data_IF_267128319164
#
_entry.id   IF_267128319164
#
_cell.length_a   1.000
_cell.length_b   1.000
_cell.length_c   1.000
_cell.angle_alpha   90.00
_cell.angle_beta   90.00
_cell.angle_gamma   90.00
#
_symmetry.space_group_name_H-M   'P 1'
#
loop_
_entity.id
_entity.type
_entity.pdbx_description
1 polymer ?
#
# COMPACT_ATOMS: atom_id res chain seq x y z
N UNK A 1 51.86 36.07 -14.96
CA UNK A 1 50.42 37.22 -15.29
C UNK A 1 49.53 36.68 -14.02
N UNK A 2 48.80 38.14 -13.33
CA UNK A 2 47.72 37.28 -12.57
C UNK A 2 46.35 36.68 -12.47
N UNK A 3 46.55 35.82 -11.69
CA UNK A 3 45.56 34.79 -12.42
C UNK A 3 44.32 34.99 -12.01
N UNK A 4 43.63 36.62 -11.29
CA UNK A 4 42.56 37.41 -11.51
C UNK A 4 42.50 38.06 -12.93
N UNK A 5 43.34 37.83 -13.50
CA UNK A 5 43.39 38.82 -15.01
C UNK A 5 42.74 37.75 -16.12
N UNK A 6 43.39 36.06 -15.87
CA UNK A 6 43.13 34.96 -16.52
C UNK A 6 41.87 34.64 -16.28
N UNK A 7 41.47 34.38 -14.95
CA UNK A 7 40.29 33.96 -14.83
C UNK A 7 39.36 35.20 -14.90
N UNK A 8 39.46 36.68 -15.27
CA UNK A 8 38.00 37.32 -15.75
C UNK A 8 37.94 37.47 -17.14
N UNK A 9 39.25 37.30 -18.02
CA UNK A 9 39.28 36.73 -19.56
C UNK A 9 38.69 35.72 -19.81
N UNK A 10 38.25 34.50 -19.16
CA UNK A 10 38.32 33.57 -19.40
C UNK A 10 36.80 33.70 -19.04
N UNK A 11 36.07 34.33 -18.06
CA UNK A 11 34.82 34.26 -18.04
C UNK A 11 34.24 35.62 -18.93
N UNK A 12 34.78 36.13 -19.38
CA UNK A 12 34.27 36.85 -20.20
C UNK A 12 34.06 36.52 -21.98
N UNK A 13 35.44 35.61 -22.29
CA UNK A 13 34.94 34.53 -23.54
C UNK A 13 33.60 33.77 -23.03
N UNK A 14 33.72 33.18 -22.09
CA UNK A 14 32.26 32.14 -22.15
C UNK A 14 31.35 33.16 -22.32
N UNK A 15 31.09 34.32 -21.19
CA UNK A 15 30.04 35.41 -21.72
C UNK A 15 29.86 35.71 -22.82
N UNK A 16 30.68 36.00 -23.39
CA UNK A 16 30.82 36.47 -25.12
C UNK A 16 30.07 34.76 -25.77
N UNK A 17 30.70 33.82 -25.30
CA UNK A 17 29.95 32.44 -26.33
C UNK A 17 28.89 32.29 -26.06
N UNK A 18 28.20 32.61 -24.35
CA UNK A 18 26.85 32.19 -23.91
C UNK A 18 25.80 33.59 -24.86
N UNK A 19 26.87 34.99 -25.23
CA UNK A 19 25.99 35.56 -25.85
C UNK A 19 25.88 35.63 -27.39
N UNK A 20 26.64 34.94 -27.94
CA UNK A 20 26.44 34.26 -29.40
C UNK A 20 25.55 33.06 -29.72
N UNK A 21 25.39 33.17 -28.47
CA UNK A 21 24.74 31.40 -29.00
C UNK A 21 23.56 31.42 -27.63
N UNK A 22 23.19 32.72 -28.22
CA UNK A 22 21.54 32.90 -27.25
C UNK A 22 20.56 32.11 -27.63
N UNK A 23 20.06 31.04 -28.57
CA UNK A 23 19.36 29.76 -28.61
C UNK A 23 19.60 29.33 -27.60
N UNK A 24 20.90 28.79 -27.38
CA UNK A 24 21.20 27.45 -26.58
C UNK A 24 21.22 28.26 -24.85
N UNK A 25 21.52 29.12 -24.80
CA UNK A 25 21.59 29.95 -23.30
C UNK A 25 20.27 30.12 -22.95
N UNK A 26 19.39 30.42 -23.86
CA UNK A 26 17.49 30.33 -23.34
C UNK A 26 17.01 29.47 -23.59
N UNK A 27 17.75 27.76 -24.49
CA UNK A 27 17.27 26.80 -24.21
C UNK A 27 17.50 26.34 -22.05
N UNK A 28 18.44 26.46 -22.06
CA UNK A 28 19.26 25.79 -20.86
C UNK A 28 18.82 26.51 -19.44
N UNK A 29 18.18 27.65 -19.75
CA UNK A 29 17.37 28.76 -18.97
C UNK A 29 16.24 28.45 -18.48
N UNK A 30 15.63 28.18 -20.02
CA UNK A 30 13.73 28.21 -20.00
C UNK A 30 13.44 27.06 -19.95
N UNK A 31 14.34 25.91 -20.54
CA UNK A 31 13.62 24.15 -19.75
C UNK A 31 13.70 23.76 -18.51
N UNK A 32 14.79 24.09 -17.42
CA UNK A 32 14.55 23.85 -16.34
C UNK A 32 13.88 24.57 -15.36
N UNK A 33 13.57 25.98 -16.15
CA UNK A 33 12.39 27.07 -15.44
C UNK A 33 10.46 26.55 -15.90
N UNK A 34 10.52 26.14 -16.86
CA UNK A 34 9.33 25.76 -17.64
C UNK A 34 9.02 24.11 -17.30
N UNK A 35 9.82 23.57 -16.71
CA UNK A 35 9.59 22.13 -15.99
C UNK A 35 9.30 22.35 -14.61
N UNK A 36 10.14 23.07 -13.98
CA UNK A 36 10.01 23.52 -12.51
C UNK A 36 9.09 24.34 -12.41
N UNK A 37 8.54 25.33 -12.94
CA UNK A 37 7.36 26.52 -12.63
C UNK A 37 5.82 25.76 -12.40
N UNK A 38 5.69 24.96 -13.11
CA UNK A 38 4.33 24.03 -13.18
C UNK A 38 4.24 23.01 -11.75
N UNK A 39 5.21 22.26 -11.86
CA UNK A 39 5.77 21.24 -10.79
C UNK A 39 5.60 21.84 -9.46
N UNK A 40 6.15 23.16 -9.10
CA UNK A 40 6.03 23.77 -8.07
C UNK A 40 4.71 24.45 -7.47
N UNK A 41 4.00 24.63 -9.07
CA UNK A 41 2.21 25.41 -8.52
C UNK A 41 2.05 24.15 -7.89
N UNK A 42 1.99 22.80 -9.07
CA UNK A 42 1.20 21.82 -8.86
C UNK A 42 1.15 21.78 -7.00
N UNK A 43 2.48 21.37 -6.76
CA UNK A 43 2.91 20.50 -5.61
C UNK A 43 2.20 21.85 -4.35
N UNK A 44 2.35 23.35 -4.96
CA UNK A 44 2.31 23.92 -3.60
C UNK A 44 0.42 23.92 -3.50
N UNK A 45 -0.22 23.62 -4.70
CA UNK A 45 -1.65 23.86 -4.95
C UNK A 45 -2.21 22.44 -4.20
N UNK A 46 -1.19 21.33 -4.12
CA UNK A 46 -1.98 20.14 -3.69
C UNK A 46 -0.93 19.94 -1.97
N UNK A 47 0.00 20.64 -1.53
CA UNK A 47 0.02 20.57 -0.32
C UNK A 47 -0.79 20.63 0.91
N UNK A 48 -1.70 21.36 0.61
CA UNK A 48 -2.79 22.09 1.64
C UNK A 48 -3.88 20.80 1.91
N UNK A 49 -4.12 19.27 0.62
CA UNK A 49 -5.12 18.87 0.58
C UNK A 49 -4.33 17.26 0.79
N UNK A 50 -3.25 17.24 0.74
CA UNK A 50 -2.10 15.73 0.62
C UNK A 50 -2.20 15.19 2.74
N UNK A 51 -2.96 16.42 3.45
CA UNK A 51 -3.07 15.67 4.90
C UNK A 51 -4.65 14.62 4.92
N UNK A 52 -4.08 13.10 4.83
CA UNK A 52 -5.44 12.30 5.35
C UNK A 52 -5.38 12.99 6.71
N UNK A 53 -6.97 12.87 7.38
CA UNK A 53 -7.54 13.07 8.65
C UNK A 53 -7.17 11.90 9.06
N UNK A 54 -7.22 11.24 10.71
CA UNK A 54 -7.25 10.62 11.27
C UNK A 54 -8.48 9.62 11.05
N UNK A 55 -8.36 8.39 10.35
CA UNK A 55 -9.36 7.56 10.27
C UNK A 55 -9.67 6.51 11.50
N UNK A 56 -10.70 6.86 11.99
CA UNK A 56 -11.60 5.80 12.32
C UNK A 56 -12.57 5.25 12.56
N UNK A 57 -12.42 3.35 12.79
CA UNK A 57 -12.98 2.92 12.02
C UNK A 57 -14.21 2.55 13.22
N UNK A 58 -15.48 2.22 12.66
CA UNK A 58 -16.87 1.59 13.65
C UNK A 58 -16.13 0.69 13.83
N UNK A 59 -16.62 0.15 14.82
CA UNK A 59 -16.95 -1.54 15.12
C UNK A 59 -18.36 -2.31 15.00
N UNK A 60 -17.78 -3.40 14.26
CA UNK A 60 -18.90 -3.74 13.63
C UNK A 60 -19.21 -5.51 14.78
N UNK A 61 -20.37 -5.86 14.53
CA UNK A 61 -20.20 -7.20 15.43
C UNK A 61 -20.35 -8.12 14.14
N UNK A 62 -20.08 -9.46 14.69
CA UNK A 62 -19.83 -10.68 13.93
C UNK A 62 -21.03 -11.68 14.80
N UNK A 63 -22.24 -11.97 14.06
CA UNK A 63 -23.21 -12.69 14.40
C UNK A 63 -23.09 -14.38 14.36
N UNK A 64 -22.53 -14.75 13.42
CA UNK A 64 -22.06 -15.88 13.15
C UNK A 64 -23.52 -17.14 12.61
N UNK A 65 -24.55 -15.94 12.22
CA UNK A 65 -26.18 -16.53 12.14
C UNK A 65 -26.31 -16.05 10.20
N UNK A 66 -27.27 -16.21 10.09
CA UNK A 66 -28.36 -15.70 9.25
C UNK A 66 -28.15 -14.14 8.98
N UNK A 67 -28.13 -13.28 9.52
CA UNK A 67 -27.92 -12.00 9.67
C UNK A 67 -27.08 -11.41 9.45
N UNK A 68 -25.45 -12.19 9.18
CA UNK A 68 -24.46 -12.23 8.76
C UNK A 68 -24.75 -12.30 7.00
N UNK A 69 -25.28 -13.25 6.60
CA UNK A 69 -25.64 -13.54 4.69
C UNK A 69 -26.39 -12.38 4.25
N UNK A 70 -27.25 -11.78 5.08
CA UNK A 70 -27.80 -10.30 4.38
C UNK A 70 -27.53 -9.38 4.36
N UNK A 71 -26.00 -9.00 5.55
CA UNK A 71 -25.78 -8.05 6.04
C UNK A 71 -24.53 -7.32 4.81
N UNK A 72 -24.66 -6.17 4.93
CA UNK A 72 -23.58 -5.25 3.72
C UNK A 72 -23.05 -4.51 5.22
N UNK A 73 -21.76 -4.68 4.88
CA UNK A 73 -20.75 -3.85 5.91
C UNK A 73 -20.14 -2.54 5.11
N UNK A 74 -20.52 -1.48 4.90
CA UNK A 74 -20.73 -0.36 4.29
C UNK A 74 -20.34 -0.62 2.41
N UNK A 75 -19.49 -0.54 2.15
CA UNK A 75 -19.74 -0.68 0.45
C UNK A 75 -18.82 -2.09 0.17
N UNK A 76 -18.73 -3.07 1.34
CA UNK A 76 -18.17 -4.71 1.02
C UNK A 76 -19.24 -5.43 0.37
N UNK A 77 -19.15 -5.83 0.25
CA UNK A 77 -20.36 -6.91 -0.49
C UNK A 77 -20.63 -8.24 1.07
N UNK A 78 -21.71 -8.77 0.60
CA UNK A 78 -22.13 -9.58 2.48
C UNK A 78 -21.35 -10.63 1.81
N UNK A 79 -21.38 -12.05 3.31
CA UNK A 79 -20.70 -13.01 2.88
C UNK A 79 -21.52 -13.88 1.97
N UNK A 80 -20.66 -14.86 1.34
CA UNK A 80 -20.79 -16.00 -0.21
C UNK A 80 -21.94 -14.98 -0.94
N UNK A 81 -22.01 -13.57 -1.33
CA UNK A 81 -22.32 -12.79 -2.04
C UNK A 81 -21.78 -12.71 -3.82
N UNK A 82 -20.58 -13.10 -3.80
CA UNK A 82 -19.49 -13.38 -4.56
C UNK A 82 -20.15 -14.27 -5.77
N UNK A 83 -20.90 -15.09 -5.52
CA UNK A 83 -21.24 -16.22 -6.03
C UNK A 83 -23.05 -15.93 -6.47
N UNK A 84 -23.14 -15.01 -6.47
CA UNK A 84 -24.88 -14.85 -6.82
C UNK A 84 -25.36 -15.74 -5.81
N UNK A 85 -27.18 -15.48 -5.70
CA UNK A 85 -27.89 -15.54 -4.64
C UNK A 85 -27.59 -16.92 -4.88
N UNK A 86 -27.41 -17.89 -4.46
CA UNK A 86 -27.37 -19.50 -4.34
C UNK A 86 -27.67 -19.74 -2.71
N UNK A 87 -28.83 -19.92 -3.36
CA UNK A 87 -29.96 -19.96 -1.58
C UNK A 87 -29.83 -21.21 -0.83
N UNK A 88 -29.18 -22.31 -1.03
CA UNK A 88 -28.89 -23.42 -0.52
C UNK A 88 -26.53 -23.68 -0.66
N UNK A 89 -26.36 -24.20 0.35
CA UNK A 89 -25.10 -24.15 0.77
C UNK A 89 -24.81 -25.01 1.05
N UNK A 90 -23.39 -25.92 1.20
CA UNK A 90 -23.01 -26.74 2.24
C UNK A 90 -22.06 -26.94 2.85
N UNK A 91 -22.14 -27.43 3.77
CA UNK A 91 -20.65 -26.84 4.78
C UNK A 91 -19.92 -28.81 5.19
N UNK A 92 -18.79 -29.09 4.86
CA UNK A 92 -18.27 -29.94 5.33
C UNK A 92 -17.65 -30.07 6.34
N UNK A 93 -17.71 -30.83 7.56
CA UNK A 93 -17.29 -31.59 8.78
C UNK A 93 -16.73 -32.76 8.93
N UNK A 94 -15.50 -32.62 9.51
CA UNK A 94 -14.63 -33.68 10.05
C UNK A 94 -14.13 -33.90 11.45
N UNK A 95 -14.83 -35.00 12.32
CA UNK A 95 -14.47 -34.95 13.15
C UNK A 95 -13.14 -36.07 13.61
N UNK A 96 -12.76 -36.25 14.82
CA UNK A 96 -12.14 -36.81 15.26
C UNK A 96 -12.42 -38.75 15.62
N UNK A 97 -11.55 -39.30 15.44
CA UNK A 97 -12.49 -40.99 14.73
C UNK A 97 -13.00 -41.69 16.08
N UNK A 98 -12.72 -40.93 17.05
CA UNK A 98 -13.26 -41.61 18.27
C UNK A 98 -14.46 -40.82 18.78
N UNK A 99 -14.77 -39.49 17.59
CA UNK A 99 -15.65 -38.81 18.36
C UNK A 99 -17.62 -39.05 18.38
N UNK A 100 -18.05 -38.82 19.19
CA UNK A 100 -19.46 -39.23 19.54
C UNK A 100 -20.18 -39.10 18.27
N UNK A 101 -20.84 -39.60 17.89
CA UNK A 101 -21.75 -39.50 16.20
C UNK A 101 -23.09 -39.01 16.66
N UNK A 102 -23.71 -39.12 18.09
CA UNK A 102 -24.64 -38.47 18.51
C UNK A 102 -24.43 -36.61 18.50
N UNK A 103 -23.00 -36.68 19.30
CA UNK A 103 -22.68 -35.15 19.66
C UNK A 103 -22.13 -34.33 18.47
N UNK A 104 -21.93 -34.99 17.33
CA UNK A 104 -21.33 -34.52 15.55
C UNK A 104 -22.76 -34.36 14.78
N UNK A 105 -23.86 -34.72 14.99
CA UNK A 105 -25.00 -35.07 14.37
C UNK A 105 -25.62 -33.53 15.33
N UNK A 106 -25.75 -33.73 16.58
CA UNK A 106 -26.07 -32.26 17.19
C UNK A 106 -25.30 -31.01 16.79
N UNK A 107 -24.15 -31.04 16.90
CA UNK A 107 -23.45 -29.68 16.45
C UNK A 107 -23.84 -29.39 14.78
N UNK A 108 -23.44 -30.34 14.06
CA UNK A 108 -24.24 -30.03 12.60
C UNK A 108 -25.57 -29.35 12.22
N UNK A 109 -26.65 -29.90 13.72
CA UNK A 109 -28.03 -29.53 13.38
C UNK A 109 -27.81 -27.68 13.61
N UNK A 110 -27.29 -27.87 15.03
CA UNK A 110 -26.76 -26.38 15.37
C UNK A 110 -26.12 -25.51 14.67
N UNK A 111 -25.31 -26.02 14.23
CA UNK A 111 -24.53 -24.79 12.96
C UNK A 111 -25.70 -25.00 12.34
N UNK A 112 -26.34 -25.79 11.34
CA UNK A 112 -27.40 -25.34 10.08
C UNK A 112 -28.36 -24.20 10.39
N UNK A 113 -28.96 -24.83 12.19
CA UNK A 113 -30.43 -23.70 12.65
C UNK A 113 -29.86 -22.73 12.76
N UNK A 114 -28.33 -21.77 13.07
CA UNK A 114 -28.05 -20.90 13.10
C UNK A 114 -28.10 -19.75 11.78
N UNK A 115 -27.97 -20.56 10.66
CA UNK A 115 -28.16 -19.87 9.51
C UNK A 115 -29.58 -20.11 8.65
N UNK A 116 -30.11 -20.79 9.15
CA UNK A 116 -31.54 -20.95 8.97
C UNK A 116 -32.87 -20.20 9.90
N UNK A 117 -33.43 -18.96 8.79
CA UNK A 117 -34.69 -17.88 9.35
C UNK A 117 -35.60 -18.67 9.71
N UNK A 118 -35.64 -19.15 11.16
CA UNK A 118 -37.11 -19.83 11.66
C UNK A 118 -38.27 -18.90 11.99
N UNK A 119 -38.37 -17.69 11.76
CA UNK A 119 -39.58 -16.41 12.34
C UNK A 119 -39.56 -15.58 11.65
N UNK A 120 -40.84 -15.19 10.93
CA UNK A 120 -41.36 -13.96 10.79
C UNK A 120 -41.06 -13.09 9.65
N UNK A 121 -41.45 -13.30 8.28
CA UNK A 121 -42.34 -12.65 7.45
C UNK A 121 -42.19 -10.99 6.98
N UNK A 122 -40.80 -10.54 7.54
CA UNK A 122 -40.20 -8.98 6.65
C UNK A 122 -39.11 -9.55 6.04
N UNK A 123 -38.46 -10.16 5.60
CA UNK A 123 -37.16 -10.71 5.10
C UNK A 123 -37.56 -11.78 3.98
N UNK A 124 -37.32 -11.61 2.86
CA UNK A 124 -36.85 -12.78 2.09
C UNK A 124 -35.66 -13.54 1.83
N UNK A 125 -35.39 -13.92 3.16
CA UNK A 125 -33.94 -14.74 3.46
C UNK A 125 -34.62 -16.16 2.75
N UNK A 126 -33.40 -16.39 1.90
CA UNK A 126 -33.55 -18.17 1.18
C UNK A 126 -32.95 -18.80 1.54
N UNK A 127 -31.60 -18.09 1.88
CA UNK A 127 -30.17 -19.22 2.54
C UNK A 127 -30.66 -20.47 3.02
N UNK A 128 -30.13 -21.79 2.80
CA UNK A 128 -29.83 -22.83 3.82
C UNK A 128 -28.79 -23.08 3.99
N UNK A 129 -28.22 -23.54 4.93
CA UNK A 129 -27.13 -24.08 5.10
C UNK A 129 -27.53 -25.57 5.35
N UNK A 130 -26.24 -26.57 4.44
CA UNK A 130 -26.70 -28.22 4.46
C UNK A 130 -24.78 -28.73 4.82
N UNK A 131 -25.11 -29.31 6.61
CA UNK A 131 -24.17 -29.65 6.34
C UNK A 131 -23.82 -30.86 6.49
N UNK A 132 -22.62 -31.42 5.98
CA UNK A 132 -22.47 -32.65 6.09
C UNK A 132 -21.26 -33.29 6.80
N UNK A 133 -21.61 -34.14 7.26
CA UNK A 133 -20.53 -34.87 8.15
C UNK A 133 -19.43 -36.16 7.37
N UNK A 134 -18.54 -35.21 6.97
CA UNK A 134 -17.64 -36.70 6.57
C UNK A 134 -16.92 -37.52 7.64
N UNK A 135 -16.31 -38.53 7.18
CA UNK A 135 -15.77 -39.63 7.90
C UNK A 135 -14.64 -39.99 8.33
N UNK A 136 -13.53 -39.21 7.37
CA UNK A 136 -12.08 -38.30 7.06
C UNK A 136 -11.85 -37.54 6.55
N UNK A 137 -10.76 -36.81 6.83
CA UNK A 137 -10.06 -35.41 6.34
C UNK A 137 -10.42 -35.60 4.49
N UNK A 138 -9.62 -36.67 4.32
CA UNK A 138 -9.48 -37.35 2.79
C UNK A 138 -10.61 -37.48 1.49
N UNK A 139 -11.38 -37.54 3.04
CA UNK A 139 -13.23 -37.84 2.05
C UNK A 139 -13.55 -36.40 1.79
N UNK A 140 -13.42 -35.78 3.06
CA UNK A 140 -14.22 -34.26 2.76
C UNK A 140 -13.24 -33.65 0.99
N UNK A 141 -11.86 -33.45 1.88
CA UNK A 141 -11.11 -32.84 0.10
C UNK A 141 -11.62 -33.07 -0.77
N UNK A 142 -11.62 -34.44 -1.22
CA UNK A 142 -12.05 -35.15 -2.19
C UNK A 142 -13.27 -34.13 -2.75
N UNK A 143 -13.86 -34.37 -1.76
CA UNK A 143 -15.42 -33.95 -2.18
C UNK A 143 -15.72 -32.37 -2.40
N UNK A 144 -14.62 -31.42 -1.57
CA UNK A 144 -14.45 -29.75 -1.97
C UNK A 144 -13.40 -29.72 -3.19
N UNK A 145 -12.49 -30.36 -3.18
CA UNK A 145 -11.60 -30.69 -4.95
C UNK A 145 -12.54 -30.88 -6.02
N UNK A 146 -12.99 -32.16 -5.84
CA UNK A 146 -14.59 -32.55 -6.99
C UNK A 146 -15.27 -31.09 -7.25
N UNK A 147 -16.10 -30.37 -6.27
CA UNK A 147 -17.09 -29.25 -6.18
C UNK A 147 -15.89 -27.87 -6.74
N UNK A 148 -14.45 -28.50 -6.56
CA UNK A 148 -13.94 -26.73 -7.14
C UNK A 148 -13.90 -26.93 -8.46
N UNK A 149 -13.39 -28.31 -9.20
CA UNK A 149 -13.13 -28.26 -10.35
C UNK A 149 -14.53 -28.81 -11.24
N UNK A 150 -15.62 -28.99 -10.89
CA UNK A 150 -17.36 -28.69 -11.70
C UNK A 150 -17.35 -27.58 -11.53
N UNK A 151 -16.94 -26.57 -10.82
CA UNK A 151 -17.74 -25.18 -10.63
C UNK A 151 -16.43 -23.69 -10.70
N UNK A 152 -16.25 -23.26 -11.77
CA UNK A 152 -15.21 -22.31 -11.96
C UNK A 152 -15.65 -21.08 -11.08
N UNK A 153 -16.52 -20.84 -11.08
CA UNK A 153 -17.46 -19.73 -10.47
C UNK A 153 -18.25 -20.01 -8.99
N UNK A 154 -18.86 -20.95 -8.96
CA UNK A 154 -19.42 -21.21 -7.73
C UNK A 154 -19.46 -22.95 -6.96
N UNK A 155 -18.89 -22.83 -6.24
CA UNK A 155 -18.74 -23.96 -5.20
C UNK A 155 -20.10 -24.09 -4.34
N UNK A 156 -20.84 -25.63 -4.39
CA UNK A 156 -21.76 -25.59 -3.74
C UNK A 156 -21.41 -25.61 -2.23
N UNK A 157 -20.26 -25.63 -1.79
CA UNK A 157 -19.57 -25.95 -0.71
C UNK A 157 -19.01 -25.06 -0.34
N UNK A 158 -19.02 -23.70 1.40
CA UNK A 158 -18.82 -22.51 1.48
C UNK A 158 -17.29 -23.22 2.07
N UNK A 159 -16.98 -24.38 2.71
CA UNK A 159 -15.88 -24.26 3.56
C UNK A 159 -15.81 -25.58 4.00
N UNK A 160 -15.10 -26.30 4.12
CA UNK A 160 -14.42 -27.61 5.27
C UNK A 160 -14.33 -27.34 6.57
N UNK A 161 -14.28 -27.96 7.64
CA UNK A 161 -14.27 -27.68 9.35
C UNK A 161 -13.51 -29.16 9.60
N UNK A 162 -12.51 -29.15 9.91
CA UNK A 162 -11.79 -30.44 10.40
C UNK A 162 -11.28 -30.10 11.77
N UNK A 163 -12.25 -30.88 12.63
CA UNK A 163 -11.81 -30.93 14.01
C UNK A 163 -10.67 -31.51 14.28
N UNK A 164 -9.58 -30.99 14.68
CA UNK A 164 -8.42 -31.86 15.74
C UNK A 164 -8.67 -32.30 16.97
N UNK A 165 -9.77 -31.75 17.86
CA UNK A 165 -9.48 -31.31 19.35
C UNK A 165 -10.81 -30.79 19.36
N UNK A 166 -11.78 -31.63 20.24
CA UNK A 166 -13.49 -31.34 20.76
C UNK A 166 -13.95 -31.89 22.01
N UNK A 167 -13.20 -30.95 22.89
CA UNK A 167 -13.18 -31.62 24.39
C UNK A 167 -13.86 -30.71 25.14
N UNK A 168 -15.48 -31.13 25.71
CA UNK A 168 -16.85 -30.32 26.11
C UNK A 168 -15.83 -30.43 27.93
N UNK A 169 -14.96 -31.90 28.02
CA UNK A 169 -14.75 -31.95 29.67
C UNK A 169 -13.92 -30.71 30.08
N UNK A 170 -12.44 -30.77 28.90
CA UNK A 170 -11.37 -29.56 29.25
C UNK A 170 -11.78 -28.38 28.46
N UNK A 171 -13.11 -28.01 28.13
CA UNK A 171 -13.09 -26.69 27.36
C UNK A 171 -12.27 -26.40 26.18
N UNK A 172 -11.41 -27.79 25.67
CA UNK A 172 -10.96 -27.61 24.26
C UNK A 172 -10.80 -27.85 23.14
N UNK A 173 -11.08 -26.39 22.34
CA UNK A 173 -11.41 -26.68 20.97
C UNK A 173 -10.25 -26.16 19.66
N UNK A 174 -9.75 -27.37 18.91
CA UNK A 174 -8.71 -26.97 18.01
C UNK A 174 -9.53 -27.18 16.59
N UNK A 175 -9.68 -26.40 15.39
CA UNK A 175 -10.25 -26.89 14.37
C UNK A 175 -9.51 -26.08 13.31
N UNK A 176 -9.39 -26.72 12.06
CA UNK A 176 -8.88 -25.89 10.57
C UNK A 176 -9.90 -25.76 9.94
N UNK A 177 -10.14 -24.54 9.26
CA UNK A 177 -11.16 -23.81 8.33
C UNK A 177 -10.42 -24.10 7.08
N UNK A 178 -11.12 -25.05 6.02
CA UNK A 178 -10.74 -25.08 4.63
C UNK A 178 -11.26 -24.01 3.75
N UNK A 179 -11.14 -22.77 3.42
CA UNK A 179 -11.74 -22.26 2.68
C UNK A 179 -10.77 -22.22 0.63
N UNK A 180 -11.79 -22.24 -0.48
CA UNK A 180 -11.59 -21.89 -1.24
C UNK A 180 -10.80 -20.79 -1.41
N UNK A 181 -8.96 -20.84 -1.86
CA UNK A 181 -8.37 -19.76 -2.40
C UNK A 181 -8.78 -20.23 -4.18
N UNK A 182 -8.85 -19.06 -4.79
CA UNK A 182 -8.51 -19.00 -5.89
C UNK A 182 -7.11 -18.18 -6.74
N UNK A 183 -7.75 -17.68 -8.05
CA UNK A 183 -6.41 -16.72 -8.45
C UNK A 183 -6.33 -15.55 -8.15
N UNK A 184 -7.56 -14.98 -7.75
CA UNK A 184 -8.17 -13.86 -7.30
C UNK A 184 -7.65 -13.39 -6.62
N UNK A 185 -6.87 -12.38 -6.46
CA UNK A 185 -6.02 -11.47 -5.26
C UNK A 185 -7.22 -11.12 -3.62
N UNK A 186 -8.52 -10.59 -4.15
CA UNK A 186 -9.41 -11.23 -3.02
C UNK A 186 -9.59 -12.24 -2.37
N UNK A 187 -8.81 -13.23 -2.90
CA UNK A 187 -9.40 -15.06 -2.48
C UNK A 187 -7.61 -15.23 -1.53
N UNK A 188 -7.08 -14.07 -1.79
CA UNK A 188 -5.26 -14.90 -1.09
C UNK A 188 -5.70 -14.35 0.42
N UNK A 189 -4.82 -15.66 1.30
CA UNK A 189 -4.61 -15.20 2.63
C UNK A 189 -3.08 -14.81 2.83
N UNK A 190 -3.27 -13.63 3.39
CA UNK A 190 -1.62 -13.80 3.81
C UNK A 190 -1.50 -14.47 4.73
N UNK A 191 -0.24 -14.87 4.83
CA UNK A 191 0.55 -16.12 5.82
C UNK A 191 2.24 -15.54 6.07
N UNK A 192 2.29 -15.74 7.44
CA UNK A 192 3.55 -15.37 7.67
C UNK A 192 3.90 -13.77 7.46
N UNK A 193 5.14 -13.28 6.62
CA UNK A 193 5.95 -12.19 6.56
C UNK A 193 4.80 -11.56 5.54
N UNK A 194 4.11 -12.11 5.27
CA UNK A 194 3.30 -11.60 3.66
C UNK A 194 2.15 -10.52 4.44
N UNK A 195 2.25 -10.34 5.16
CA UNK A 195 0.74 -9.61 6.04
C UNK A 195 1.64 -7.89 5.78
N UNK A 196 2.33 -7.29 5.87
CA UNK A 196 2.59 -6.27 5.78
C UNK A 196 3.49 -5.79 4.43
N UNK A 197 3.32 -5.48 3.59
CA UNK A 197 3.81 -4.85 2.60
C UNK A 197 5.36 -4.31 2.29
N UNK A 198 6.29 -3.62 1.93
CA UNK A 198 7.47 -3.18 2.12
C UNK A 198 7.75 -1.85 3.17
N UNK A 199 6.27 -0.77 3.41
CA UNK A 199 6.31 -0.27 4.49
C UNK A 199 6.42 -0.82 6.14
N UNK A 200 5.91 -2.05 6.02
CA UNK A 200 5.41 -2.52 7.24
C UNK A 200 4.05 -2.88 8.14
N UNK A 201 4.08 -2.27 9.61
CA UNK A 201 3.11 -2.35 10.40
C UNK A 201 2.73 -0.93 10.34
N UNK A 202 3.21 0.00 9.43
CA UNK A 202 2.77 1.19 9.80
C UNK A 202 2.90 1.85 8.05
N UNK A 203 2.87 0.71 7.08
CA UNK A 203 2.05 1.30 5.91
C UNK A 203 0.79 1.74 5.85
N UNK A 204 0.62 3.39 5.44
CA UNK A 204 -0.47 3.25 4.85
C UNK A 204 -1.24 2.62 3.50
N UNK A 205 -2.63 1.93 4.11
CA UNK A 205 -3.52 1.10 3.25
C UNK A 205 -4.17 1.85 2.67
N UNK A 206 -4.31 1.68 1.10
CA UNK A 206 -5.23 2.03 -0.12
C UNK A 206 -6.65 2.00 0.34
N UNK A 207 -7.09 0.84 1.14
CA UNK A 207 -7.88 0.08 1.87
C UNK A 207 -8.47 0.63 3.03
N UNK A 208 -9.67 1.50 3.26
CA UNK A 208 -10.49 2.33 3.77
C UNK A 208 -11.92 1.79 4.35
N UNK A 209 -11.68 0.54 4.33
CA UNK A 209 -13.20 -0.37 4.63
C UNK A 209 -13.28 -0.70 5.97
N UNK A 210 -13.93 -0.90 6.69
CA UNK A 210 -14.20 -1.71 8.28
C UNK A 210 -13.10 -2.97 8.23
N UNK A 211 -13.23 -3.56 7.23
CA UNK A 211 -12.40 -5.11 7.19
C UNK A 211 -11.67 -4.94 5.90
N UNK A 212 -10.55 -5.16 6.17
CA UNK A 212 -9.76 -5.61 4.88
C UNK A 212 -10.44 -6.36 3.70
N UNK A 213 -10.01 -5.96 2.49
CA UNK A 213 -10.68 -6.37 1.47
C UNK A 213 -9.83 -7.55 0.90
N UNK A 214 -8.56 -7.23 1.32
CA UNK A 214 -7.19 -8.34 1.02
C UNK A 214 -6.52 -8.45 2.55
N UNK A 215 -6.41 -9.73 2.99
CA UNK A 215 -7.13 -10.44 2.61
C UNK A 215 -8.81 -10.57 2.96
N UNK A 216 -9.82 -11.05 2.25
CA UNK A 216 -11.25 -11.07 2.29
C UNK A 216 -11.81 -11.90 3.48
N UNK A 217 -11.39 -11.68 4.83
CA UNK A 217 -12.24 -12.28 6.09
C UNK A 217 -13.53 -12.10 5.97
N UNK A 218 -13.89 -10.89 5.67
CA UNK A 218 -15.61 -10.66 6.02
C UNK A 218 -16.49 -11.11 4.67
N UNK A 219 -16.36 -11.14 3.32
CA UNK A 219 -17.37 -11.69 2.22
C UNK A 219 -16.70 -13.17 2.12
N UNK A 220 -15.74 -13.25 2.61
CA UNK A 220 -15.66 -15.03 2.35
C UNK A 220 -16.66 -15.77 3.28
N UNK A 221 -17.03 -14.76 4.39
CA UNK A 221 -17.31 -15.75 5.32
C UNK A 221 -16.95 -16.54 6.17
N UNK A 222 -15.75 -16.48 6.28
CA UNK A 222 -14.50 -16.66 7.45
C UNK A 222 -14.98 -16.06 8.83
N UNK A 223 -15.38 -14.88 8.81
CA UNK A 223 -15.41 -14.69 10.02
C UNK A 223 -15.94 -14.67 10.95
N UNK A 224 -17.81 -14.95 10.09
CA UNK A 224 -19.30 -15.16 10.54
C UNK A 224 -18.82 -17.13 10.65
N UNK A 225 -18.25 -17.87 9.92
CA UNK A 225 -18.20 -19.06 10.01
C UNK A 225 -17.30 -19.64 11.20
N UNK A 226 -16.53 -18.87 11.73
CA UNK A 226 -15.36 -19.05 12.86
C UNK A 226 -16.25 -18.45 14.17
N UNK A 227 -16.85 -17.59 14.09
CA UNK A 227 -17.62 -17.55 15.33
C UNK A 227 -18.63 -18.32 15.56
N UNK A 228 -19.27 -18.79 14.30
CA UNK A 228 -20.71 -19.90 14.28
C UNK A 228 -19.72 -21.51 15.12
N UNK A 229 -18.66 -21.21 14.58
CA UNK A 229 -18.52 -23.06 15.18
C UNK A 229 -18.19 -22.69 16.57
N UNK A 230 -17.15 -21.80 16.81
CA UNK A 230 -16.86 -21.40 18.50
C UNK A 230 -17.59 -21.33 19.25
N UNK A 231 -18.71 -20.32 18.88
CA UNK A 231 -20.49 -20.46 19.71
C UNK A 231 -20.86 -21.55 19.92
N UNK A 232 -21.12 -22.50 18.41
CA UNK A 232 -21.54 -23.59 19.07
C UNK A 232 -20.74 -24.81 19.99
N UNK A 233 -19.43 -24.61 20.20
CA UNK A 233 -19.21 -25.46 21.15
C UNK A 233 -18.90 -24.55 22.13
N UNK A 234 -19.09 -23.35 22.50
CA UNK A 234 -19.35 -22.39 23.85
C UNK A 234 -20.62 -23.12 24.36
N UNK A 235 -21.76 -23.39 23.41
CA UNK A 235 -23.00 -23.30 23.81
C UNK A 235 -23.06 -25.31 23.95
N UNK A 236 -21.56 -25.87 23.27
CA UNK A 236 -21.55 -27.22 24.12
C UNK A 236 -21.13 -27.56 25.52
N UNK A 237 -20.66 -26.77 25.94
CA UNK A 237 -20.26 -26.20 27.31
C UNK A 237 -20.74 -26.07 28.23
N UNK A 238 -21.48 -24.91 27.56
CA UNK A 238 -22.30 -24.16 29.05
C UNK A 238 -23.67 -24.56 28.65
N UNK A 239 -24.68 -25.47 29.42
CA UNK A 239 -25.62 -25.92 29.19
C UNK A 239 -27.12 -25.44 29.58
N UNK A 240 -26.89 -23.59 30.03
CA UNK A 240 -27.55 -23.21 29.72
C UNK A 240 -27.43 -21.62 30.52
N UNK A 241 -25.93 -20.98 30.83
CA UNK A 241 -25.43 -19.92 31.36
C UNK A 241 -25.40 -18.92 30.17
N UNK A 242 -24.84 -19.25 29.40
CA UNK A 242 -24.82 -18.26 28.08
C UNK A 242 -25.21 -18.61 26.99
N UNK A 243 -26.62 -17.60 27.04
CA UNK A 243 -27.21 -17.73 25.90
C UNK A 243 -26.57 -16.96 24.90
N UNK A 244 -26.64 -17.10 23.35
CA UNK A 244 -25.98 -16.59 22.33
C UNK A 244 -26.33 -15.28 22.16
N UNK A 245 -26.94 -15.01 23.06
CA UNK A 245 -27.50 -13.01 23.18
C UNK A 245 -26.59 -12.19 23.76
N UNK A 246 -25.65 -13.23 25.26
CA UNK A 246 -24.62 -12.57 25.98
C UNK A 246 -23.49 -11.92 25.49
N UNK A 247 -23.03 -12.52 24.40
CA UNK A 247 -21.59 -12.48 23.86
C UNK A 247 -21.64 -11.43 22.62
N UNK A 248 -21.42 -10.39 22.84
CA UNK A 248 -21.77 -9.54 21.63
C UNK A 248 -19.97 -8.99 21.26
N UNK A 249 -20.04 -10.00 20.18
CA UNK A 249 -18.44 -10.12 19.88
C UNK A 249 -18.58 -8.81 18.74
N UNK A 250 -17.17 -7.88 18.76
CA UNK A 250 -17.46 -6.91 18.28
C UNK A 250 -16.18 -6.72 17.54
N UNK A 251 -15.85 -6.00 16.50
CA UNK A 251 -14.50 -6.09 15.54
C UNK A 251 -13.94 -4.49 15.65
N UNK A 252 -13.33 -4.00 15.53
CA UNK A 252 -12.63 -2.97 15.37
C UNK A 252 -11.49 -2.76 14.42
N UNK A 253 -10.81 -2.33 13.84
CA UNK A 253 -10.08 -2.01 13.05
C UNK A 253 -8.87 -0.98 13.91
N UNK A 254 -7.43 -0.73 13.84
CA UNK A 254 -6.77 0.00 14.48
C UNK A 254 -7.07 1.27 13.46
N UNK A 255 -6.79 2.92 14.42
CA UNK A 255 -7.04 3.51 13.67
C UNK A 255 -5.70 3.92 13.18
N UNK A 256 -6.26 4.54 12.18
CA UNK A 256 -4.98 5.12 11.03
C UNK A 256 -4.56 6.16 11.60
N UNK A 257 -3.47 6.51 11.74
CA UNK A 257 -3.14 7.63 12.53
C UNK A 257 -3.34 8.92 11.28
N UNK A 258 -3.05 10.48 11.56
CA UNK A 258 -2.57 11.25 10.46
C UNK A 258 -1.49 10.58 9.70
N UNK A 259 -1.25 11.01 8.20
CA UNK A 259 -0.36 10.61 7.24
C UNK A 259 -0.18 11.46 6.20
N UNK A 260 0.80 11.86 5.68
CA UNK A 260 0.99 12.94 4.35
C UNK A 260 0.69 11.82 3.34
N UNK A 261 0.02 12.41 2.01
CA UNK A 261 -0.48 10.40 0.98
C UNK A 261 1.02 10.52 0.31
N UNK A 262 1.10 9.73 0.07
CA UNK A 262 2.15 8.42 -0.78
C UNK A 262 2.59 9.16 -2.37
N UNK A 263 1.54 9.93 -2.90
CA UNK A 263 1.85 11.63 -3.77
C UNK A 263 3.13 11.90 -3.55
N UNK A 264 3.48 12.30 -2.09
CA UNK A 264 4.85 12.83 -1.58
C UNK A 264 5.56 12.01 -2.09
N UNK A 265 5.74 10.64 -1.93
CA UNK A 265 7.40 9.58 -1.92
C UNK A 265 7.18 9.59 -3.67
N UNK A 266 5.60 9.24 -4.20
CA UNK A 266 5.89 9.22 -5.65
C UNK A 266 6.38 10.37 -6.39
N UNK A 267 5.98 11.57 -5.86
CA UNK A 267 6.29 13.05 -6.12
C UNK A 267 8.18 13.13 -5.90
N UNK A 268 8.62 12.65 -5.07
CA UNK A 268 9.76 12.58 -5.01
C UNK A 268 10.88 11.25 -5.46
N UNK A 269 9.90 10.19 -5.89
CA UNK A 269 10.87 9.27 -6.68
C UNK A 269 10.49 9.98 -8.09
N UNK A 270 9.45 10.65 -8.50
CA UNK A 270 9.60 11.17 -10.02
C UNK A 270 10.93 12.28 -10.16
N UNK A 271 11.21 13.33 -9.24
CA UNK A 271 12.28 14.07 -9.45
C UNK A 271 13.26 13.26 -9.42
N UNK A 272 13.88 12.56 -9.53
CA UNK A 272 15.32 11.61 -9.92
C UNK A 272 14.90 11.72 -11.58
N UNK A 273 14.18 11.57 -12.74
CA UNK A 273 13.92 11.71 -14.06
C UNK A 273 13.85 13.41 -14.05
N UNK A 274 13.26 14.12 -13.87
CA UNK A 274 12.63 15.25 -13.54
C UNK A 274 14.15 16.10 -13.39
N UNK A 275 15.01 15.86 -12.70
CA UNK A 275 16.83 15.90 -12.52
C UNK A 275 17.22 15.83 -13.74
N UNK A 276 17.10 14.73 -14.15
CA UNK A 276 18.15 14.10 -15.53
C UNK A 276 17.44 14.70 -17.33
N UNK A 277 16.33 15.06 -16.74
CA UNK A 277 15.55 16.09 -18.08
C UNK A 277 16.21 17.79 -18.32
N UNK A 278 16.13 17.88 -16.70
CA UNK A 278 16.95 19.41 -16.47
C UNK A 278 18.08 19.49 -16.76
N UNK A 279 19.24 18.60 -16.69
CA UNK A 279 20.47 18.48 -17.03
C UNK A 279 20.81 18.56 -18.40
N UNK A 280 20.07 17.66 -18.86
CA UNK A 280 20.26 17.16 -20.02
C UNK A 280 20.84 18.46 -21.24
N UNK A 281 20.05 19.47 -21.60
CA UNK A 281 20.71 20.55 -22.56
C UNK A 281 22.26 21.13 -21.93
N UNK A 282 22.10 21.48 -20.92
CA UNK A 282 23.39 22.03 -20.38
C UNK A 282 24.55 20.67 -20.18
N UNK A 283 24.23 19.25 -20.51
CA UNK A 283 25.30 18.39 -20.51
C UNK A 283 25.76 18.75 -22.27
N UNK A 284 24.85 18.20 -22.90
CA UNK A 284 24.78 18.63 -24.46
C UNK A 284 25.37 19.83 -25.03
N UNK A 285 25.02 20.83 -24.43
CA UNK A 285 25.84 21.86 -24.83
C UNK A 285 27.27 22.27 -24.44
N UNK A 286 27.15 21.93 -23.31
CA UNK A 286 28.94 21.59 -22.54
C UNK A 286 29.53 20.43 -23.57
N UNK A 287 29.14 19.40 -23.88
CA UNK A 287 29.99 17.92 -24.56
C UNK A 287 30.09 19.04 -26.38
N UNK A 288 29.39 19.41 -26.59
CA UNK A 288 29.22 20.48 -28.07
C UNK A 288 30.33 21.39 -28.34
N UNK A 289 30.59 22.25 -27.10
CA UNK A 289 31.49 23.01 -27.02
C UNK A 289 32.35 22.41 -26.93
N UNK A 290 33.18 21.32 -26.25
CA UNK A 290 33.84 20.67 -25.81
C UNK A 290 34.55 20.05 -27.61
N UNK A 291 33.51 19.18 -27.74
CA UNK A 291 33.95 18.97 -29.09
C UNK A 291 34.01 19.57 -30.46
N UNK A 292 33.39 21.03 -30.42
CA UNK A 292 33.95 21.71 -31.15
C UNK A 292 35.23 22.46 -31.09
N UNK A 293 35.74 22.66 -30.33
CA UNK A 293 36.69 23.21 -29.66
C UNK A 293 38.42 21.88 -29.87
N UNK A 294 37.68 20.77 -29.51
CA UNK A 294 38.57 19.73 -29.81
C UNK A 294 38.79 19.71 -31.58
N UNK A 295 37.94 19.61 -32.12
CA UNK A 295 37.65 19.86 -34.01
C UNK A 295 38.78 20.78 -34.25
N UNK A 296 38.11 21.96 -33.62
CA UNK A 296 39.04 23.16 -34.32
C UNK A 296 40.46 23.62 -34.04
N UNK A 297 41.02 22.33 -33.22
CA UNK A 297 42.69 22.59 -33.19
C UNK A 297 42.72 23.06 -31.65
N UNK A 298 42.13 23.64 -31.26
CA UNK A 298 42.22 24.89 -30.09
C UNK A 298 42.76 24.00 -28.70
N UNK A 299 42.27 23.24 -29.02
CA UNK A 299 43.13 21.76 -27.50
C UNK A 299 44.88 21.78 -27.69
N UNK A 300 45.19 21.34 -29.09
CA UNK A 300 46.67 21.58 -29.48
C UNK A 300 47.09 22.32 -28.92
N UNK A 301 46.68 23.80 -29.68
CA UNK A 301 47.63 24.78 -29.13
C UNK A 301 47.91 25.53 -27.70
N UNK A 302 46.41 25.05 -27.14
CA UNK A 302 46.56 25.27 -25.64
C UNK A 302 47.78 24.37 -24.93
N UNK A 303 47.27 22.68 -25.19
CA UNK A 303 48.82 21.88 -24.68
C UNK A 303 49.96 22.35 -25.09
N UNK A 304 50.61 23.08 -25.80
CA UNK A 304 51.68 23.58 -26.33
C UNK A 304 52.41 25.01 -25.69
N UNK A 305 51.13 25.67 -25.22
CA UNK A 305 51.34 26.64 -24.09
C UNK A 305 50.92 26.42 -22.60
N UNK A 306 51.74 25.44 -22.28
CA UNK A 306 51.84 24.87 -20.61
C UNK A 306 50.81 25.56 -19.67
N UNK A 307 50.27 24.53 -19.20
CA UNK A 307 49.54 23.94 -18.16
C UNK A 307 48.15 25.30 -17.82
N UNK A 308 47.09 24.59 -17.95
CA UNK A 308 45.84 24.40 -16.76
C UNK A 308 44.98 23.52 -17.87
N UNK A 309 45.22 22.58 -17.63
CA UNK A 309 43.32 21.17 -17.41
C UNK A 309 42.46 21.98 -16.67
N UNK A 310 42.55 23.03 -15.93
CA UNK A 310 42.17 22.84 -14.62
C UNK A 310 41.14 24.38 -15.44
N UNK A 311 41.42 25.46 -16.11
CA UNK A 311 40.79 26.67 -17.23
C UNK A 311 39.66 26.29 -17.47
N UNK A 312 39.43 25.32 -18.44
CA UNK A 312 38.63 24.77 -19.20
C UNK A 312 37.24 24.50 -18.38
N UNK A 313 37.64 23.25 -17.08
CA UNK A 313 36.49 22.84 -16.18
C UNK A 313 36.04 23.78 -15.50
N UNK A 314 36.65 24.63 -14.69
CA UNK A 314 36.47 25.59 -13.30
C UNK A 314 35.25 26.50 -14.20
N UNK A 315 34.64 27.13 -15.44
CA UNK A 315 33.97 28.05 -15.58
C UNK A 315 32.11 27.12 -15.67
N UNK A 316 32.97 26.16 -16.80
CA UNK A 316 31.27 24.69 -16.70
C UNK A 316 31.26 24.39 -15.58
N UNK A 317 32.26 24.31 -14.69
CA UNK A 317 31.73 23.71 -12.93
C UNK A 317 31.31 24.57 -12.01
N UNK A 318 31.52 26.18 -12.63
CA UNK A 318 31.10 27.37 -11.99
C UNK A 318 29.26 27.69 -12.04
N UNK A 319 29.44 27.52 -13.54
CA UNK A 319 27.95 27.78 -13.96
C UNK A 319 26.77 25.97 -13.36
N UNK A 320 27.36 25.14 -13.70
CA UNK A 320 27.11 23.35 -12.97
C UNK A 320 27.04 23.76 -11.42
N UNK A 321 27.72 23.83 -10.80
CA UNK A 321 27.88 24.36 -9.43
C UNK A 321 26.59 25.66 -8.87
N UNK A 322 26.27 27.16 -9.45
CA UNK A 322 25.31 27.49 -9.57
C UNK A 322 23.65 26.86 -9.68
N UNK A 323 23.91 26.25 -10.84
CA UNK A 323 22.40 25.72 -11.12
C UNK A 323 22.08 24.40 -10.42
N UNK A 324 23.39 23.64 -9.67
CA UNK A 324 23.51 22.36 -8.50
C UNK A 324 22.90 23.03 -7.12
N UNK A 325 23.57 24.73 -7.13
CA UNK A 325 23.12 25.18 -5.62
C UNK A 325 21.56 25.85 -5.95
N UNK A 326 21.25 26.46 -7.21
CA UNK A 326 19.74 27.18 -7.34
C UNK A 326 18.89 25.79 -7.37
N UNK A 327 18.87 24.93 -7.73
CA UNK A 327 18.59 23.41 -7.89
C UNK A 327 18.55 22.90 -6.53
N UNK A 328 19.24 23.14 -5.76
CA UNK A 328 19.54 22.87 -4.47
C UNK A 328 18.61 23.32 -3.55
N UNK A 329 18.60 24.50 -3.75
CA UNK A 329 17.60 26.26 -2.46
C UNK A 329 16.60 25.19 -3.56
N UNK A 330 16.12 24.85 -4.65
CA UNK A 330 14.67 25.06 -5.20
C UNK A 330 13.96 23.34 -4.54
N UNK A 331 14.87 22.61 -4.28
CA UNK A 331 14.17 21.11 -3.72
C UNK A 331 14.29 21.20 -2.24
N UNK A 332 15.27 21.96 -1.79
CA UNK A 332 15.35 22.41 -0.36
C UNK A 332 14.17 23.19 -0.07
N UNK A 333 14.18 24.14 -0.39
CA UNK A 333 12.77 24.92 -0.39
C UNK A 333 11.92 24.14 -0.55
N UNK A 334 11.65 23.00 -1.48
CA UNK A 334 10.22 22.59 -1.94
C UNK A 334 9.96 21.51 -0.72
N UNK A 335 11.29 20.83 -0.16
CA UNK A 335 11.10 19.77 1.13
C UNK A 335 10.76 20.74 2.28
N UNK A 336 11.29 22.04 2.59
CA UNK A 336 11.28 22.49 4.04
C UNK A 336 9.81 22.74 3.88
N UNK A 337 8.90 23.35 2.15
CA UNK A 337 7.40 23.52 2.45
C UNK A 337 6.96 22.33 3.00
N UNK A 338 7.06 21.26 2.55
CA UNK A 338 6.29 19.89 2.74
C UNK A 338 6.44 19.76 4.40
N UNK A 339 7.34 19.65 4.54
CA UNK A 339 7.31 19.39 6.05
C UNK A 339 7.28 20.42 7.58
N UNK A 340 7.06 21.57 6.61
CA UNK A 340 6.83 22.62 7.48
C UNK A 340 5.50 23.20 7.48
N UNK A 341 4.72 23.26 8.49
CA UNK A 341 3.51 23.84 8.53
C UNK A 341 2.90 25.15 8.56
N UNK A 342 3.88 25.98 8.62
CA UNK A 342 4.01 27.75 7.79
C UNK A 342 5.23 28.26 7.33
N UNK A 343 4.92 29.05 6.59
CA UNK A 343 6.24 29.60 5.92
C UNK A 343 7.02 30.35 7.01
N UNK A 344 6.61 30.47 8.21
CA UNK A 344 7.63 31.32 9.25
C UNK A 344 8.49 30.29 10.00
N UNK A 345 8.29 28.61 9.66
CA UNK A 345 8.62 27.52 10.49
C UNK A 345 9.48 27.00 9.60
N UNK A 346 9.40 27.01 7.66
CA UNK A 346 10.21 27.00 6.45
C UNK A 346 11.26 27.97 6.55
N UNK A 347 11.43 29.24 6.81
CA UNK A 347 12.29 29.65 6.67
C UNK A 347 13.40 29.67 7.79
N UNK A 348 12.87 29.41 9.04
CA UNK A 348 13.56 29.05 10.03
C UNK A 348 14.24 27.48 10.00
N UNK A 349 13.78 26.73 9.65
CA UNK A 349 14.73 25.72 9.61
C UNK A 349 15.31 25.58 8.34
N UNK A 350 15.00 26.10 7.04
CA UNK A 350 15.43 26.83 5.79
C UNK A 350 17.23 27.25 6.32
N UNK A 351 17.01 28.31 7.16
CA UNK A 351 18.26 29.00 8.19
C UNK A 351 19.15 27.94 8.85
N UNK A 352 18.61 26.92 9.83
CA UNK A 352 19.20 26.23 10.46
C UNK A 352 20.06 24.84 9.68
N UNK A 353 19.24 24.64 8.77
CA UNK A 353 20.01 23.09 7.63
C UNK A 353 20.87 24.41 6.79
N UNK A 354 20.80 25.32 6.89
CA UNK A 354 21.73 26.10 5.64
C UNK A 354 22.77 26.23 6.76
N UNK A 355 22.95 26.30 7.69
CA UNK A 355 23.81 26.66 8.63
C UNK A 355 24.39 24.87 9.09
N UNK A 356 23.96 24.06 9.18
CA UNK A 356 24.20 22.74 9.76
C UNK A 356 25.07 22.02 8.20
N UNK A 357 24.95 22.63 7.29
CA UNK A 357 25.13 22.30 6.06
C UNK A 357 26.74 23.03 5.89
N UNK A 358 27.23 24.25 6.19
CA UNK A 358 28.24 25.31 6.50
C UNK A 358 29.05 24.34 7.32
N UNK A 359 28.21 24.06 9.10
CA UNK A 359 29.23 23.53 9.83
C UNK A 359 29.30 22.24 9.45
N UNK A 360 29.18 21.17 8.56
CA UNK A 360 29.67 19.59 7.66
C UNK A 360 30.62 20.03 6.84
N UNK A 361 31.00 21.15 6.12
CA UNK A 361 31.69 21.24 5.80
C UNK A 361 33.34 21.53 6.35
N UNK A 362 33.30 22.06 7.63
CA UNK A 362 34.33 22.70 8.77
C UNK A 362 35.61 21.29 9.29
N UNK A 363 34.72 19.74 8.61
CA UNK A 363 35.37 18.53 9.33
C UNK A 363 35.90 17.57 8.43
#
# INVERSE_FOLDING_TARGET
MSFRRQLRLLLHKEFIGAWRNKLWTLLEVAVPVLISLPLVIIVVQMSSSVKHDEQLYKPFQVTGDWRDVDRLLDNMKSIYSSCGRRNKRSLGLVFPSNFDESEARWVARELESRYQLSNLSIINHTYKLDVQIFANETAMMEALSKDFRESFLCTGFIAGVIFDEYNKSTARLRYTLRIRQTDDLQSQWYIGDDIWGPGGAYEVMEDHFQVNIIPNYWSSGFLSLQYAVESVFLKSIASAKYSGDDLEFSLERLPEPTYFEKAITDFLSFLIIFWQISMMPCILHTVSNIASERRSGMQAIFYFYFFELFAMVLPALFIITILVYAAGIVTFALCASTIFHSAGMAVKGAGFLWLASIGMEIF
#
